data_IF_446264398207
#
_entry.id   IF_446264398207
#
_cell.length_a   1.000
_cell.length_b   1.000
_cell.length_c   1.000
_cell.angle_alpha   90.00
_cell.angle_beta   90.00
_cell.angle_gamma   90.00
#
_symmetry.space_group_name_H-M   'P 1'
#
loop_
_entity.id
_entity.type
_entity.pdbx_description
1 polymer ?
#
# COMPACT_ATOMS: atom_id res chain seq x y z
N UNK A 1 -28.03 -52.54 -19.44
CA UNK A 1 -26.88 -53.39 -19.21
C UNK A 1 -25.84 -52.88 -20.08
N UNK A 2 -24.81 -52.29 -19.48
CA UNK A 2 -23.72 -51.85 -20.82
C UNK A 2 -22.99 -52.96 -21.17
N UNK A 3 -23.23 -52.96 -22.50
CA UNK A 3 -22.52 -54.20 -23.33
C UNK A 3 -20.75 -53.80 -23.19
N UNK A 4 -20.42 -55.02 -22.76
CA UNK A 4 -18.88 -55.29 -22.91
C UNK A 4 -19.04 -56.05 -23.36
N UNK A 5 -18.55 -55.13 -24.71
CA UNK A 5 -17.71 -55.55 -26.29
C UNK A 5 -16.40 -55.49 -25.95
N UNK A 6 -15.91 -56.39 -26.67
CA UNK A 6 -13.98 -56.06 -26.70
C UNK A 6 -13.52 -54.72 -27.34
N UNK A 7 -14.15 -54.10 -27.81
CA UNK A 7 -14.01 -52.60 -28.29
C UNK A 7 -13.66 -51.29 -27.04
N UNK A 8 -14.58 -51.89 -26.24
CA UNK A 8 -14.96 -50.74 -25.33
C UNK A 8 -13.89 -51.43 -24.42
N UNK A 9 -13.48 -52.45 -24.12
CA UNK A 9 -12.50 -53.29 -23.27
C UNK A 9 -10.89 -52.41 -23.76
N UNK A 10 -11.04 -52.94 -25.02
CA UNK A 10 -9.53 -51.90 -25.38
C UNK A 10 -9.74 -50.55 -25.39
N UNK A 11 -10.94 -50.06 -25.33
CA UNK A 11 -10.81 -48.17 -25.11
C UNK A 11 -10.48 -48.17 -23.98
N UNK A 12 -10.88 -48.66 -22.92
CA UNK A 12 -10.69 -48.50 -21.61
C UNK A 12 -9.27 -48.39 -21.38
N UNK A 13 -8.93 -49.66 -21.88
CA UNK A 13 -7.26 -50.12 -21.29
C UNK A 13 -6.31 -48.68 -22.20
N UNK A 14 -6.58 -48.26 -23.03
CA UNK A 14 -5.93 -47.24 -23.74
C UNK A 14 -5.81 -46.07 -23.06
N UNK A 15 -7.33 -45.75 -22.42
CA UNK A 15 -7.64 -44.68 -22.06
C UNK A 15 -7.10 -44.51 -20.34
N UNK A 16 -6.84 -45.62 -19.54
CA UNK A 16 -5.64 -45.71 -18.62
C UNK A 16 -4.45 -45.94 -18.56
N UNK A 17 -4.00 -46.49 -20.02
CA UNK A 17 -2.04 -46.02 -20.35
C UNK A 17 -2.33 -45.27 -20.59
N UNK A 18 -2.82 -44.08 -21.18
CA UNK A 18 -3.02 -42.60 -21.62
C UNK A 18 -2.73 -41.52 -20.30
N UNK A 19 -3.63 -42.18 -19.54
CA UNK A 19 -3.92 -41.36 -17.94
C UNK A 19 -2.61 -42.02 -17.20
N UNK A 20 -2.15 -43.11 -16.98
CA UNK A 20 -0.70 -43.68 -16.36
C UNK A 20 0.81 -42.60 -16.91
N UNK A 21 0.61 -42.50 -18.54
CA UNK A 21 1.97 -41.77 -18.75
C UNK A 21 1.39 -40.42 -19.36
N UNK A 22 0.25 -39.62 -18.48
CA UNK A 22 0.34 -38.53 -18.66
C UNK A 22 0.25 -38.13 -17.19
N UNK A 23 0.67 -38.95 -15.96
CA UNK A 23 0.33 -38.91 -14.68
C UNK A 23 1.74 -39.57 -14.12
N UNK A 24 2.90 -39.95 -14.78
CA UNK A 24 4.16 -39.78 -14.20
C UNK A 24 4.40 -38.75 -13.37
N UNK A 25 5.12 -38.64 -12.36
CA UNK A 25 5.60 -38.11 -11.10
C UNK A 25 6.55 -36.71 -11.82
N UNK A 26 7.27 -37.57 -13.09
CA UNK A 26 7.89 -36.45 -14.25
C UNK A 26 7.26 -35.24 -15.37
N UNK A 27 6.35 -35.95 -15.38
CA UNK A 27 5.13 -35.14 -16.49
C UNK A 27 4.72 -34.29 -15.66
N UNK A 28 4.04 -34.69 -14.42
CA UNK A 28 3.43 -33.60 -13.66
C UNK A 28 4.48 -32.74 -13.30
N UNK A 29 5.62 -32.66 -13.04
CA UNK A 29 6.56 -31.84 -12.15
C UNK A 29 7.11 -30.50 -13.74
N UNK A 30 7.39 -31.37 -14.80
CA UNK A 30 7.32 -30.68 -16.25
C UNK A 30 6.84 -30.08 -16.13
N UNK A 31 4.77 -29.94 -16.24
CA UNK A 31 3.74 -29.05 -16.54
C UNK A 31 3.57 -28.67 -15.07
N UNK A 32 4.45 -28.25 -14.04
CA UNK A 32 4.17 -27.85 -12.81
C UNK A 32 5.28 -26.68 -12.98
N UNK A 33 6.51 -26.72 -13.58
CA UNK A 33 7.21 -26.06 -13.72
C UNK A 33 7.15 -25.28 -14.90
N UNK A 34 6.65 -25.52 -16.49
CA UNK A 34 6.27 -24.70 -17.01
C UNK A 34 5.40 -23.75 -16.69
N UNK A 35 4.40 -24.00 -15.49
CA UNK A 35 3.47 -23.38 -15.24
C UNK A 35 4.00 -22.05 -14.62
N UNK A 36 4.83 -22.84 -13.34
CA UNK A 36 5.77 -21.47 -12.58
C UNK A 36 6.09 -20.81 -13.51
N UNK A 37 7.02 -20.92 -14.52
CA UNK A 37 7.95 -20.30 -15.34
C UNK A 37 7.58 -19.64 -15.93
N UNK A 38 5.84 -19.78 -16.52
CA UNK A 38 5.05 -18.90 -17.29
C UNK A 38 4.46 -17.88 -16.15
N UNK A 39 4.09 -17.67 -15.11
CA UNK A 39 3.76 -17.21 -13.93
C UNK A 39 4.43 -15.88 -13.27
N UNK A 40 6.22 -16.41 -13.21
CA UNK A 40 7.31 -15.78 -13.12
C UNK A 40 7.24 -14.64 -14.20
N UNK A 41 7.38 -15.31 -15.52
CA UNK A 41 7.61 -14.51 -16.71
C UNK A 41 6.27 -13.31 -16.91
N UNK A 42 5.20 -13.55 -15.97
CA UNK A 42 4.35 -12.59 -16.31
C UNK A 42 3.77 -11.53 -15.14
N UNK A 43 4.54 -11.87 -14.14
CA UNK A 43 5.00 -11.25 -12.94
C UNK A 43 6.18 -10.32 -13.28
N UNK A 44 7.21 -10.66 -14.09
CA UNK A 44 8.38 -9.88 -14.23
C UNK A 44 7.74 -8.85 -15.43
N UNK A 45 6.75 -9.66 -16.48
CA UNK A 45 6.46 -8.44 -17.24
C UNK A 45 5.47 -7.25 -16.82
N UNK A 46 4.65 -7.69 -15.52
CA UNK A 46 4.19 -6.82 -14.58
C UNK A 46 4.31 -5.47 -13.67
N UNK A 47 6.10 -6.03 -13.38
CA UNK A 47 6.96 -5.28 -12.47
C UNK A 47 7.58 -4.10 -13.27
N UNK A 48 8.20 -4.70 -14.67
CA UNK A 48 8.43 -3.36 -15.52
C UNK A 48 7.66 -2.38 -16.30
N UNK A 49 6.24 -2.85 -16.35
CA UNK A 49 5.45 -2.23 -16.76
C UNK A 49 4.54 -0.97 -15.21
N UNK A 50 5.16 -1.18 -14.10
CA UNK A 50 4.83 -0.63 -13.34
C UNK A 50 5.94 0.32 -12.84
N UNK A 51 7.00 -0.05 -13.21
CA UNK A 51 8.55 0.35 -12.55
C UNK A 51 8.60 1.67 -13.09
N UNK A 52 8.48 2.26 -14.17
CA UNK A 52 7.55 3.92 -14.25
C UNK A 52 7.40 4.39 -13.83
N UNK A 53 6.52 3.96 -13.49
CA UNK A 53 5.34 4.41 -12.46
C UNK A 53 5.55 4.59 -11.21
N UNK A 54 5.93 3.57 -10.63
CA UNK A 54 6.69 3.69 -9.23
C UNK A 54 8.03 4.60 -9.01
N UNK A 55 8.55 4.92 -10.73
CA UNK A 55 9.97 5.77 -10.20
C UNK A 55 9.32 7.54 -10.76
N UNK A 56 8.46 7.42 -11.32
CA UNK A 56 8.31 9.00 -10.98
C UNK A 56 6.95 9.20 -10.02
N UNK A 57 6.17 8.15 -9.74
CA UNK A 57 5.51 8.23 -8.02
C UNK A 57 6.78 8.93 -7.07
N UNK A 58 8.02 8.08 -6.48
CA UNK A 58 9.29 8.34 -5.48
C UNK A 58 10.01 9.42 -6.20
N UNK A 59 9.96 9.86 -7.22
CA UNK A 59 10.78 11.31 -8.08
C UNK A 59 9.61 12.41 -7.43
N UNK A 60 8.47 12.40 -7.23
CA UNK A 60 7.33 13.01 -6.67
C UNK A 60 7.13 13.62 -5.61
N UNK A 61 7.57 12.20 -4.83
CA UNK A 61 7.41 12.22 -3.06
C UNK A 61 8.89 12.86 -2.40
N UNK A 62 10.20 12.25 -3.36
CA UNK A 62 11.41 13.15 -2.97
C UNK A 62 11.39 14.47 -3.26
N UNK A 63 10.38 15.14 -3.64
CA UNK A 63 10.43 16.38 -3.72
C UNK A 63 10.41 17.40 -2.79
N UNK A 64 11.44 18.08 -2.01
CA UNK A 64 11.37 18.77 -0.90
C UNK A 64 11.14 20.07 -0.91
N UNK A 65 9.13 19.87 -0.99
CA UNK A 65 8.72 20.95 -0.77
C UNK A 65 7.62 20.75 0.84
N UNK A 66 7.82 21.46 1.46
CA UNK A 66 6.92 21.02 3.15
C UNK A 66 5.76 22.02 2.91
N UNK A 67 4.88 20.95 2.94
CA UNK A 67 3.13 21.29 2.74
C UNK A 67 2.81 21.52 3.83
N UNK A 68 1.84 22.31 4.22
CA UNK A 68 0.96 22.97 5.50
C UNK A 68 -0.46 21.76 5.55
N UNK A 69 -0.67 20.94 6.65
CA UNK A 69 -1.94 20.63 7.35
C UNK A 69 -2.76 21.59 6.36
N UNK A 70 -2.93 22.43 6.75
CA UNK A 70 -4.37 23.37 5.51
C UNK A 70 -4.67 22.65 4.09
N UNK A 71 -3.28 22.19 3.16
CA UNK A 71 -3.29 21.75 2.13
C UNK A 71 -4.04 20.70 1.73
N UNK A 72 -3.30 19.45 2.88
CA UNK A 72 -3.77 18.55 3.11
C UNK A 72 -5.23 18.32 3.44
N UNK A 73 -5.67 19.29 4.33
CA UNK A 73 -7.14 19.00 4.50
C UNK A 73 -7.93 19.60 3.33
N UNK A 74 -7.90 20.37 2.49
CA UNK A 74 -8.35 21.06 1.38
C UNK A 74 -7.91 19.57 0.35
N UNK A 75 -7.70 18.80 0.34
CA UNK A 75 -7.95 17.57 -0.51
C UNK A 75 -8.63 16.51 0.41
N UNK A 76 -9.32 16.51 1.68
CA UNK A 76 -9.97 15.59 2.21
C UNK A 76 -11.41 16.82 2.46
N UNK A 77 -11.69 17.82 1.47
CA UNK A 77 -12.78 18.39 1.51
C UNK A 77 -12.94 19.46 2.89
N UNK A 78 -12.19 19.68 3.55
CA UNK A 78 -12.06 20.73 4.82
C UNK A 78 -11.62 22.03 4.13
N UNK A 79 -12.20 23.13 4.97
CA UNK A 79 -11.53 24.34 4.51
C UNK A 79 -10.25 24.81 5.80
N UNK A 80 -10.33 24.24 6.39
CA UNK A 80 -8.49 24.66 7.39
C UNK A 80 -8.57 23.57 7.65
N UNK A 81 -7.05 23.48 8.39
CA UNK A 81 -6.32 22.17 9.45
C UNK A 81 -7.20 21.96 10.49
N UNK A 82 -7.99 22.52 11.02
CA UNK A 82 -8.56 22.77 12.41
C UNK A 82 -9.14 21.51 12.71
N UNK A 83 -10.09 20.74 11.46
CA UNK A 83 -10.50 19.57 11.47
C UNK A 83 -10.07 18.09 11.18
N UNK A 84 -8.77 18.44 10.77
CA UNK A 84 -7.86 17.42 9.90
C UNK A 84 -6.68 17.06 11.61
N UNK A 85 -6.87 18.25 12.21
CA UNK A 85 -5.57 18.45 13.29
C UNK A 85 -6.59 17.72 15.05
N UNK A 86 -7.81 18.24 15.08
CA UNK A 86 -8.36 17.57 15.60
C UNK A 86 -8.84 15.80 15.37
N UNK A 87 -8.59 15.63 14.33
CA UNK A 87 -9.07 14.32 14.04
C UNK A 87 -7.72 13.20 14.61
N UNK A 88 -6.61 13.67 13.83
CA UNK A 88 -5.62 13.59 14.25
C UNK A 88 -4.67 13.49 15.89
N UNK A 89 -5.49 14.61 16.33
CA UNK A 89 -5.34 14.89 17.87
C UNK A 89 -6.34 13.46 18.35
N UNK A 90 -7.41 13.35 18.28
CA UNK A 90 -7.97 12.19 18.96
C UNK A 90 -7.74 10.89 18.44
N UNK A 91 -7.05 10.38 17.51
CA UNK A 91 -6.08 9.00 17.29
C UNK A 91 -4.79 9.09 17.98
N UNK A 92 -4.79 10.18 18.85
CA UNK A 92 -3.48 10.73 19.57
C UNK A 92 -1.90 9.95 18.37
N UNK A 93 -1.93 10.88 17.07
CA UNK A 93 -0.91 10.95 16.13
C UNK A 93 -0.37 12.33 16.26
N UNK A 94 -0.97 13.28 16.76
CA UNK A 94 -0.45 14.48 17.17
C UNK A 94 -0.94 15.44 18.28
N UNK A 95 -0.45 16.24 19.52
CA UNK A 95 -0.74 17.33 20.31
C UNK A 95 -0.39 18.64 19.81
N UNK A 96 -1.15 19.42 20.70
CA UNK A 96 -0.52 20.58 20.39
C UNK A 96 0.57 20.97 22.22
N UNK A 97 1.89 21.83 21.59
CA UNK A 97 2.54 21.51 23.16
C UNK A 97 2.50 23.14 23.65
N UNK A 98 2.53 23.12 24.78
CA UNK A 98 2.78 24.51 25.45
C UNK A 98 3.20 25.61 24.68
N UNK A 99 3.75 25.44 23.57
CA UNK A 99 3.97 26.78 23.12
C UNK A 99 2.97 26.72 21.77
N UNK A 100 2.24 25.81 21.72
CA UNK A 100 1.22 26.02 20.81
C UNK A 100 1.56 25.10 19.30
N UNK A 101 2.51 24.67 19.32
CA UNK A 101 3.16 24.11 17.83
C UNK A 101 2.58 22.39 18.22
N UNK A 102 1.85 21.66 17.20
CA UNK A 102 1.65 21.06 16.73
C UNK A 102 2.81 19.63 17.07
N UNK A 103 2.97 18.62 17.88
CA UNK A 103 3.99 17.82 17.51
C UNK A 103 3.40 16.14 17.90
N UNK A 104 4.04 15.24 17.31
CA UNK A 104 3.55 13.91 16.38
C UNK A 104 3.90 13.10 18.38
N UNK A 105 2.74 12.55 18.75
CA UNK A 105 2.60 11.63 19.99
C UNK A 105 4.37 10.34 19.93
N UNK A 106 4.78 9.93 21.05
CA UNK A 106 5.81 9.75 21.15
C UNK A 106 5.88 8.23 20.68
N UNK A 107 5.07 7.67 20.14
CA UNK A 107 4.55 6.27 19.30
C UNK A 107 4.73 6.62 17.63
N UNK A 108 4.33 8.00 17.12
CA UNK A 108 4.64 8.40 15.72
C UNK A 108 5.78 9.29 15.77
N UNK A 109 7.13 9.29 16.79
CA UNK A 109 7.80 10.40 16.58
C UNK A 109 8.45 9.62 14.45
N UNK A 110 8.38 8.36 14.36
CA UNK A 110 8.76 8.32 13.31
C UNK A 110 8.39 9.00 12.00
N UNK A 111 7.46 9.56 11.91
CA UNK A 111 7.16 10.43 11.07
C UNK A 111 7.76 11.66 10.90
N UNK A 112 8.60 11.94 11.58
CA UNK A 112 9.72 13.00 11.42
C UNK A 112 11.13 12.40 11.24
N UNK A 113 11.56 11.13 11.68
CA UNK A 113 12.64 10.55 11.45
C UNK A 113 12.55 9.81 10.22
N UNK A 114 11.43 8.91 9.48
CA UNK A 114 11.11 9.03 8.20
C UNK A 114 11.14 10.22 6.98
N UNK A 115 11.15 11.02 7.68
CA UNK A 115 10.33 11.85 6.46
C UNK A 115 9.08 12.22 6.34
N UNK A 116 8.10 12.38 6.75
CA UNK A 116 6.65 12.08 6.46
C UNK A 116 6.73 13.55 6.68
N UNK A 117 7.37 14.00 7.98
CA UNK A 117 6.82 15.53 8.50
C UNK A 117 7.94 16.37 8.72
N UNK A 118 8.08 17.45 8.68
CA UNK A 118 9.27 18.05 9.41
C UNK A 118 8.65 19.52 9.81
N UNK A 119 9.70 19.84 10.95
CA UNK A 119 9.56 21.56 11.53
C UNK A 119 9.86 22.60 10.48
N UNK A 120 9.02 23.30 10.04
CA UNK A 120 9.99 24.56 9.53
C UNK A 120 9.41 25.80 10.44
N UNK A 121 10.67 26.41 10.66
CA UNK A 121 10.48 27.61 11.81
C UNK A 121 10.79 29.13 10.67
N UNK A 122 9.62 29.90 10.66
CA UNK A 122 9.14 31.08 10.33
C UNK A 122 10.96 32.39 10.91
N UNK A 123 11.06 33.00 9.65
CA UNK A 123 12.49 34.00 10.25
C UNK A 123 11.90 35.01 11.11
N UNK A 124 10.37 34.94 11.38
CA UNK A 124 10.34 36.11 12.27
C UNK A 124 10.61 35.76 13.41
N UNK A 125 11.12 36.61 14.43
CA UNK A 125 11.69 36.48 15.99
C UNK A 125 10.96 35.95 16.58
N UNK A 126 10.89 34.85 17.39
CA UNK A 126 9.83 34.52 18.35
C UNK A 126 8.40 33.54 17.87
N UNK A 127 8.41 33.17 16.24
CA UNK A 127 7.48 32.28 15.46
C UNK A 127 7.68 30.71 15.90
N UNK A 128 7.18 30.20 16.67
CA UNK A 128 7.00 28.97 17.12
C UNK A 128 7.00 27.96 15.95
N UNK A 129 8.01 27.01 15.76
CA UNK A 129 8.12 26.74 14.62
C UNK A 129 6.54 25.43 13.95
N UNK A 130 6.23 25.32 13.15
CA UNK A 130 5.24 24.58 12.37
C UNK A 130 5.37 22.91 11.76
N UNK A 131 4.59 22.19 12.36
CA UNK A 131 4.68 20.86 11.90
C UNK A 131 4.06 21.10 9.96
N UNK A 132 4.71 20.59 9.23
CA UNK A 132 4.57 20.72 8.15
C UNK A 132 4.73 18.93 7.53
N UNK A 133 3.82 18.69 6.26
CA UNK A 133 4.30 17.52 5.75
C UNK A 133 4.82 17.60 4.51
N UNK A 134 5.62 16.37 4.01
CA UNK A 134 6.25 16.24 2.90
C UNK A 134 4.97 15.25 1.50
N UNK A 135 5.08 15.35 1.11
CA UNK A 135 4.21 14.40 0.06
C UNK A 135 4.33 13.22 0.26
N UNK A 136 5.20 12.40 0.66
CA UNK A 136 5.01 11.25 1.92
C UNK A 136 4.22 11.14 2.73
N UNK A 137 4.13 12.10 3.57
CA UNK A 137 2.80 12.16 4.87
C UNK A 137 2.08 12.36 4.49
N UNK A 138 1.75 13.26 3.26
CA UNK A 138 0.39 13.99 2.86
C UNK A 138 -0.31 12.61 2.54
N UNK A 139 0.66 11.61 1.80
CA UNK A 139 -0.45 10.18 1.16
C UNK A 139 -0.78 9.58 2.30
N UNK A 140 0.14 9.13 3.24
CA UNK A 140 -0.30 8.81 4.47
C UNK A 140 -1.26 9.37 5.30
N UNK A 141 -1.44 10.40 5.18
CA UNK A 141 -2.67 10.87 5.81
C UNK A 141 -4.21 10.79 5.08
N UNK A 142 -3.97 10.77 3.66
CA UNK A 142 -5.06 10.37 2.96
C UNK A 142 -5.42 8.88 3.13
N UNK A 143 -4.10 8.07 2.68
CA UNK A 143 -4.68 6.66 3.03
C UNK A 143 -5.31 5.83 4.32
N UNK A 144 -4.63 6.71 5.50
CA UNK A 144 -4.93 6.30 6.90
C UNK A 144 -6.62 7.03 7.63
N UNK A 145 -6.83 8.40 6.68
CA UNK A 145 -8.02 9.30 6.87
C UNK A 145 -9.30 9.19 7.52
N UNK A 146 -9.83 7.56 6.25
CA UNK A 146 -11.17 7.01 6.87
C UNK A 146 -10.98 5.83 8.15
N UNK A 147 -9.83 5.71 8.30
CA UNK A 147 -10.08 4.62 9.46
C UNK A 147 -9.82 5.48 10.61
N UNK A 148 -9.04 6.89 10.63
CA UNK A 148 -9.56 7.58 11.93
C UNK A 148 -10.79 7.89 11.94
N UNK A 149 -11.16 8.18 11.38
CA UNK A 149 -12.85 8.94 11.22
C UNK A 149 -13.67 7.88 11.96
N UNK A 150 -13.43 6.33 11.34
CA UNK A 150 -14.32 4.97 12.15
C UNK A 150 -13.49 4.97 13.53
N UNK A 151 -12.71 5.04 13.33
CA UNK A 151 -12.14 5.20 15.22
C UNK A 151 -13.09 5.48 15.74
N UNK A 152 -13.31 7.55 15.52
CA UNK A 152 -13.70 8.17 16.52
C UNK A 152 -15.07 8.00 16.30
N UNK A 153 -16.32 7.79 15.66
CA UNK A 153 -16.92 6.73 15.21
C UNK A 153 -17.69 5.56 16.13
N UNK A 154 -16.45 4.99 16.37
CA UNK A 154 -16.88 3.78 17.00
C UNK A 154 -16.83 3.98 18.73
N UNK A 155 -16.18 4.69 19.15
CA UNK A 155 -15.64 5.03 20.19
C UNK A 155 -16.55 6.00 20.99
#
# INVERSE_FOLDING_TARGET
>A
MVQKTEKAKQVRQRLIELENAWNTPEQVMARALKFADKTISDLKHQIEEQQPKVEYHDAVLNKKGLITTTVVAKDLGYRSAQKLNEIMNLNHIIFKNQSGTWCPYAEYEWLIIEGYADYQSYTAKNAAPCLKWTEKGRKWIIENYDQWVKNITAA
#
